data_IF_423363737267
#
_entry.id   IF_423363737267
#
_cell.length_a   1.000
_cell.length_b   1.000
_cell.length_c   1.000
_cell.angle_alpha   90.00
_cell.angle_beta   90.00
_cell.angle_gamma   90.00
#
_symmetry.space_group_name_H-M   'P 1'
#
loop_
_entity.id
_entity.type
_entity.pdbx_description
1 polymer ?
#
# COMPACT_ATOMS: atom_id res chain seq x y z
N UNK A 1 10.54 14.06 4.90
CA UNK A 1 9.27 13.75 4.02
C UNK A 1 8.53 13.40 5.12
N UNK A 2 6.96 13.22 4.87
CA UNK A 2 6.29 13.20 5.83
C UNK A 2 4.90 12.19 4.79
N UNK A 3 4.93 10.88 5.10
CA UNK A 3 4.65 9.54 4.20
C UNK A 3 2.64 9.88 4.52
N UNK A 4 2.07 10.54 5.48
CA UNK A 4 1.33 10.63 5.77
C UNK A 4 0.27 11.63 4.60
N UNK A 5 -1.17 10.31 3.85
CA UNK A 5 -2.47 11.12 2.55
C UNK A 5 -2.95 11.63 3.13
N UNK A 6 -3.91 10.90 4.18
CA UNK A 6 -4.74 11.35 4.65
C UNK A 6 -5.09 11.31 5.92
N UNK A 7 -5.81 11.39 6.77
CA UNK A 7 -6.30 11.22 8.04
C UNK A 7 -8.17 11.48 8.51
N UNK A 8 -8.81 10.49 8.73
CA UNK A 8 -10.06 10.97 9.51
C UNK A 8 -10.37 10.64 10.51
N UNK A 9 -11.20 10.86 11.15
CA UNK A 9 -11.65 10.48 12.54
C UNK A 9 -11.37 8.92 13.09
N UNK A 10 -11.69 8.07 11.84
CA UNK A 10 -11.69 6.55 12.34
C UNK A 10 -10.57 5.97 11.30
N UNK A 11 -9.99 6.36 10.34
CA UNK A 11 -9.27 5.80 9.74
C UNK A 11 -7.61 7.12 9.67
N UNK A 12 -6.54 6.06 8.99
CA UNK A 12 -4.97 6.99 8.85
C UNK A 12 -4.59 6.37 7.41
N UNK A 13 -4.44 7.29 5.98
CA UNK A 13 -3.76 6.71 4.84
C UNK A 13 -2.69 6.97 5.12
N UNK A 14 -1.43 6.01 5.05
CA UNK A 14 -0.24 6.46 4.64
C UNK A 14 0.73 6.27 3.47
N UNK A 15 1.84 6.49 3.13
CA UNK A 15 2.49 5.47 2.11
C UNK A 15 3.64 4.58 3.04
N UNK A 16 3.71 3.97 2.80
CA UNK A 16 4.78 2.76 3.05
C UNK A 16 6.04 2.88 3.45
N UNK A 17 6.27 3.42 4.60
CA UNK A 17 7.83 3.85 4.89
C UNK A 17 9.24 2.77 4.64
N UNK A 18 8.76 1.18 4.60
CA UNK A 18 10.12 0.36 5.03
C UNK A 18 10.41 0.04 3.47
N UNK A 19 9.34 0.28 2.28
CA UNK A 19 10.00 0.14 1.04
C UNK A 19 9.50 1.48 -0.20
N UNK A 20 10.26 1.26 -1.10
CA UNK A 20 10.60 2.97 -1.76
C UNK A 20 9.99 2.43 -3.24
N UNK A 21 8.91 0.88 -3.00
CA UNK A 21 7.96 1.15 -4.20
C UNK A 21 6.17 1.76 -4.23
N UNK A 22 6.71 2.63 -4.99
CA UNK A 22 5.20 3.83 -5.00
C UNK A 22 4.04 3.27 -5.41
N UNK A 23 3.34 4.24 -4.18
CA UNK A 23 1.80 3.97 -4.15
C UNK A 23 1.39 2.89 -3.20
N UNK A 24 2.68 2.02 -2.50
CA UNK A 24 2.00 1.28 -1.46
C UNK A 24 1.74 1.50 -0.24
N UNK A 25 0.43 1.54 0.37
CA UNK A 25 -0.08 1.90 0.88
C UNK A 25 -0.75 1.58 2.55
N UNK A 26 -0.49 2.33 3.42
CA UNK A 26 -0.96 1.58 4.60
C UNK A 26 -2.04 2.39 5.06
N UNK A 27 -3.38 1.28 5.46
CA UNK A 27 -4.60 1.67 5.97
C UNK A 27 -4.72 1.44 7.69
N UNK A 28 -4.96 2.65 8.47
CA UNK A 28 -4.92 1.71 9.79
C UNK A 28 -6.35 2.70 10.66
N UNK A 29 -6.81 1.89 11.52
CA UNK A 29 -7.69 2.95 12.02
C UNK A 29 -7.16 3.91 13.61
N UNK A 30 -7.94 4.83 13.32
CA UNK A 30 -7.21 5.85 14.64
C UNK A 30 -6.84 5.01 15.50
N UNK A 31 -8.10 4.23 16.32
CA UNK A 31 -7.85 3.59 17.75
C UNK A 31 -7.26 2.19 17.94
N UNK A 32 -6.25 2.07 18.40
CA UNK A 32 -5.52 1.17 18.21
C UNK A 32 -5.85 0.06 18.55
N UNK A 33 -5.60 -1.58 17.79
CA UNK A 33 -6.79 -2.39 18.15
C UNK A 33 -5.79 -3.74 17.70
N UNK A 34 -5.48 -4.81 17.92
CA UNK A 34 -5.18 -6.15 18.17
C UNK A 34 -5.41 -6.99 17.52
N UNK A 35 -6.88 -6.85 17.27
CA UNK A 35 -7.99 -8.07 16.16
C UNK A 35 -9.23 -7.33 16.01
N UNK A 36 -9.39 -7.41 14.82
CA UNK A 36 -10.60 -6.82 13.53
C UNK A 36 -11.66 -6.69 14.56
N UNK A 37 -11.89 -7.86 15.82
CA UNK A 37 -13.06 -8.14 16.52
C UNK A 37 -13.09 -6.88 17.48
N UNK A 38 -12.36 -6.27 17.46
CA UNK A 38 -12.03 -5.31 18.49
C UNK A 38 -12.22 -3.70 18.11
N UNK A 39 -12.22 -4.21 16.93
CA UNK A 39 -12.86 -2.49 16.15
C UNK A 39 -13.96 -1.57 16.96
N UNK A 40 -14.05 -1.00 16.75
CA UNK A 40 -15.95 -0.06 16.88
C UNK A 40 -16.42 -0.40 15.34
N UNK A 41 -18.10 -0.27 16.01
CA UNK A 41 -18.57 -0.59 15.18
C UNK A 41 -18.71 0.32 14.03
N UNK A 42 -18.71 1.42 14.26
CA UNK A 42 -18.24 2.67 13.33
C UNK A 42 -17.18 2.74 12.32
N UNK A 43 -15.45 2.20 13.06
CA UNK A 43 -14.84 1.72 11.94
C UNK A 43 -14.59 0.68 11.54
N UNK A 44 -15.49 -0.61 12.08
CA UNK A 44 -15.76 -1.43 10.80
C UNK A 44 -17.11 -1.09 9.44
N UNK A 45 -17.73 -0.69 10.10
CA UNK A 45 -18.63 0.51 8.91
C UNK A 45 -17.64 0.95 7.53
N UNK A 46 -16.59 1.53 8.31
CA UNK A 46 -16.33 2.57 7.26
C UNK A 46 -15.37 2.04 6.77
N UNK A 47 -14.46 0.94 7.23
CA UNK A 47 -13.51 -0.12 6.83
C UNK A 47 -13.44 -0.10 5.23
N UNK A 48 -14.69 -1.22 4.76
CA UNK A 48 -14.62 -1.21 2.87
C UNK A 48 -14.50 -0.16 2.36
N UNK A 49 -15.27 1.23 2.60
CA UNK A 49 -15.03 1.95 2.13
C UNK A 49 -13.65 3.16 1.99
N UNK A 50 -13.08 2.56 3.23
CA UNK A 50 -11.49 3.35 3.22
C UNK A 50 -10.54 2.78 2.50
N UNK A 51 -10.87 1.42 2.45
CA UNK A 51 -10.11 0.35 2.02
C UNK A 51 -10.36 0.47 0.18
N UNK A 52 -11.66 1.10 -0.41
CA UNK A 52 -11.77 1.24 -1.64
C UNK A 52 -11.16 2.49 -2.00
N UNK A 53 -11.35 3.37 -1.07
CA UNK A 53 -10.57 4.70 -1.58
C UNK A 53 -9.46 4.56 -1.49
N UNK A 54 -8.38 3.97 -0.63
CA UNK A 54 -7.33 4.06 -0.64
C UNK A 54 -6.58 3.38 -2.05
N UNK A 55 -7.61 2.14 -2.63
CA UNK A 55 -7.29 1.37 -3.79
C UNK A 55 -7.38 2.44 -4.88
N UNK A 56 -8.51 3.15 -5.05
CA UNK A 56 -8.45 4.31 -5.89
C UNK A 56 -7.65 5.52 -5.91
N UNK A 57 -7.25 5.85 -4.88
CA UNK A 57 -5.85 6.44 -4.91
C UNK A 57 -4.97 5.84 -5.79
N UNK A 58 -4.15 4.10 -5.47
CA UNK A 58 -3.37 3.86 -5.82
C UNK A 58 -3.55 3.63 -7.42
N UNK A 59 -4.93 3.45 -7.77
CA UNK A 59 -5.13 3.02 -9.46
C UNK A 59 -4.79 4.57 -10.07
N UNK A 60 -5.34 5.49 -9.63
CA UNK A 60 -5.23 7.21 -10.34
C UNK A 60 -3.46 7.37 -10.13
N UNK A 61 -2.85 6.93 -9.14
CA UNK A 61 -1.31 7.29 -9.24
C UNK A 61 -0.18 6.76 -9.83
N UNK A 62 -0.51 4.90 -9.64
CA UNK A 62 0.61 4.07 -10.24
C UNK A 62 -0.15 3.45 -11.12
N UNK A 63 -1.73 3.49 -11.86
CA UNK A 63 -2.00 2.54 -12.77
C UNK A 63 -1.27 1.14 -12.72
N UNK A 64 -1.98 0.44 -11.52
CA UNK A 64 -1.04 -0.87 -11.08
C UNK A 64 -1.83 -2.22 -12.24
N UNK A 65 -1.29 -3.05 -12.10
CA UNK A 65 -1.95 -4.29 -12.83
C UNK A 65 -3.26 -5.05 -11.73
N UNK A 66 -2.99 -4.96 -10.22
CA UNK A 66 -3.79 -5.44 -9.16
C UNK A 66 -3.07 -4.57 -8.02
N UNK A 67 -4.07 -4.70 -7.20
CA UNK A 67 -3.80 -3.88 -5.78
C UNK A 67 -3.92 -5.38 -5.13
N UNK A 68 -3.18 -6.00 -4.32
CA UNK A 68 -3.07 -6.75 -2.88
C UNK A 68 -3.67 -5.88 -1.80
N UNK A 69 -4.35 -6.63 -1.49
CA UNK A 69 -5.00 -5.87 0.33
C UNK A 69 -4.68 -7.36 1.30
N UNK A 70 -4.07 -6.90 2.14
CA UNK A 70 -3.44 -8.11 3.09
C UNK A 70 -3.55 -7.14 4.85
N UNK A 71 -3.39 -8.04 5.72
CA UNK A 71 -3.03 -7.82 7.12
C UNK A 71 -2.21 -9.16 7.47
N UNK A 72 -1.07 -8.21 8.18
CA UNK A 72 -0.27 -9.68 9.03
C UNK A 72 -0.08 -9.35 10.30
N UNK A 73 0.10 -8.15 10.43
CA UNK A 73 0.21 -7.49 12.01
C UNK A 73 1.55 -8.46 12.68
N UNK A 74 2.53 -9.01 12.51
CA UNK A 74 3.41 -10.14 12.95
C UNK A 74 4.16 -8.70 13.59
N UNK A 75 5.09 -7.57 13.20
CA UNK A 75 6.33 -7.00 13.72
C UNK A 75 5.11 -6.01 14.57
N UNK A 76 4.51 -5.02 13.89
CA UNK A 76 3.59 -4.51 14.70
C UNK A 76 1.67 -4.71 15.10
N UNK A 77 1.58 -5.51 15.57
CA UNK A 77 0.43 -6.27 16.49
C UNK A 77 -0.80 -5.46 16.33
N UNK A 78 -0.90 -3.94 16.00
CA UNK A 78 -1.57 -3.28 15.98
C UNK A 78 -2.38 -3.70 14.67
N UNK A 79 -4.00 -3.82 14.20
CA UNK A 79 -4.18 -3.75 12.72
C UNK A 79 -4.31 -2.83 12.21
N UNK A 80 -3.51 -3.28 11.15
CA UNK A 80 -3.42 -2.16 9.88
C UNK A 80 -3.22 -3.40 8.80
N UNK A 81 -3.51 -2.70 7.29
CA UNK A 81 -3.65 -3.33 6.29
C UNK A 81 -3.26 -2.57 5.40
N UNK A 82 -1.90 -3.59 4.36
CA UNK A 82 -1.42 -3.15 3.38
C UNK A 82 -1.91 -3.76 1.67
N UNK A 83 -2.02 -1.87 1.17
CA UNK A 83 -2.44 -1.83 -0.06
C UNK A 83 -1.38 -2.11 -0.87
N UNK A 84 -0.85 -3.28 -1.78
CA UNK A 84 0.24 -3.17 -2.43
C UNK A 84 0.00 -3.16 -4.03
N UNK A 85 0.88 -2.12 -4.45
CA UNK A 85 0.29 -2.17 -6.11
C UNK A 85 1.45 -2.83 -6.73
N UNK A 86 0.66 -4.20 -7.57
CA UNK A 86 1.50 -4.82 -8.55
C UNK A 86 1.46 -4.23 -9.94
N UNK A 87 2.12 -3.59 -9.92
CA UNK A 87 2.73 -2.48 -11.29
C UNK A 87 3.24 -3.77 -12.15
N UNK A 88 3.19 -3.06 -13.61
CA UNK A 88 4.03 -3.79 -14.47
C UNK A 88 5.19 -3.98 -14.50
N UNK A 89 6.17 -2.71 -13.98
CA UNK A 89 7.50 -3.17 -13.45
C UNK A 89 7.47 -3.84 -12.95
N UNK A 90 7.24 -3.97 -11.49
CA UNK A 90 7.34 -4.89 -10.82
C UNK A 90 7.09 -6.24 -11.07
N UNK A 91 6.26 -6.99 -11.92
CA UNK A 91 5.76 -7.59 -12.52
C UNK A 91 6.95 -8.11 -13.52
N UNK A 92 6.92 -7.03 -14.34
CA UNK A 92 9.00 -7.55 -15.40
C UNK A 92 9.54 -7.87 -14.60
N UNK A 93 9.94 -6.91 -13.49
CA UNK A 93 11.31 -7.57 -12.22
C UNK A 93 11.58 -8.82 -11.86
N UNK A 94 10.29 -9.06 -11.28
CA UNK A 94 9.95 -10.29 -10.81
C UNK A 94 10.21 -11.68 -11.93
N UNK A 95 9.67 -11.11 -12.74
CA UNK A 95 9.62 -12.31 -14.02
C UNK A 95 11.47 -12.61 -14.64
N UNK A 96 11.95 -11.16 -14.43
CA UNK A 96 13.67 -11.40 -14.48
C UNK A 96 14.10 -12.02 -13.79
N UNK A 97 13.97 -12.32 -12.87
CA UNK A 97 14.18 -12.92 -11.08
C UNK A 97 13.92 -14.69 -11.55
N UNK A 98 12.86 -14.91 -11.76
CA UNK A 98 12.37 -15.88 -11.30
C UNK A 98 11.86 -16.80 -13.14
N UNK A 99 11.64 -15.94 -14.00
CA UNK A 99 11.92 -16.60 -15.31
C UNK A 99 10.53 -16.58 -15.52
N UNK A 100 9.98 -16.63 -16.88
CA UNK A 100 8.26 -16.80 -17.02
C UNK A 100 7.38 -17.10 -16.07
N UNK A 101 6.17 -16.92 -15.88
CA UNK A 101 5.45 -17.11 -14.89
C UNK A 101 3.90 -16.86 -15.41
N UNK A 102 3.51 -18.24 -15.93
CA UNK A 102 2.06 -18.14 -16.02
C UNK A 102 1.10 -17.91 -15.36
N UNK A 103 0.88 -17.85 -13.82
CA UNK A 103 -0.33 -17.56 -13.11
C UNK A 103 0.85 -17.12 -12.10
N UNK A 104 0.69 -15.72 -11.43
CA UNK A 104 1.69 -15.08 -10.57
C UNK A 104 0.81 -15.57 -8.84
N UNK A 105 2.13 -15.58 -8.03
CA UNK A 105 1.94 -15.77 -6.84
C UNK A 105 1.69 -14.80 -5.86
N UNK A 106 0.54 -14.04 -5.39
CA UNK A 106 1.38 -12.92 -4.97
C UNK A 106 1.72 -12.74 -3.91
N UNK A 107 1.21 -13.83 -2.68
CA UNK A 107 1.99 -13.68 -1.65
C UNK A 107 4.00 -13.63 -1.67
N UNK A 108 4.00 -14.19 -2.48
CA UNK A 108 5.35 -14.72 -2.74
C UNK A 108 6.28 -13.43 -3.87
N UNK A 109 5.31 -12.79 -4.53
CA UNK A 109 5.65 -11.38 -5.25
C UNK A 109 5.68 -10.54 -4.17
N UNK A 110 4.40 -10.50 -3.38
CA UNK A 110 4.51 -9.34 -2.43
C UNK A 110 6.06 -9.13 -1.74
N UNK A 111 6.24 -10.38 -0.95
CA UNK A 111 7.21 -10.50 0.23
C UNK A 111 8.54 -10.70 -0.46
N UNK A 112 8.46 -10.96 -1.91
CA UNK A 112 9.99 -10.77 -3.05
C UNK A 112 10.01 -9.14 -2.92
N UNK A 113 9.29 -8.56 -3.29
CA UNK A 113 8.89 -6.99 -3.39
C UNK A 113 9.74 -6.28 -2.42
N UNK A 114 9.37 -6.88 -0.97
CA UNK A 114 9.24 -5.95 -0.28
C UNK A 114 11.10 -5.71 0.56
N UNK A 115 11.46 -7.10 0.93
CA UNK A 115 12.45 -7.77 0.26
C UNK A 115 13.51 -6.51 -0.33
N UNK A 116 13.40 -6.78 -1.96
CA UNK A 116 14.07 -5.95 -2.84
C UNK A 116 14.20 -4.98 -3.30
N UNK A 117 13.14 -4.24 -2.61
CA UNK A 117 12.60 -2.38 -2.89
C UNK A 117 12.87 -1.62 -1.51
N UNK A 118 13.20 -2.53 -0.45
CA UNK A 118 13.27 -1.64 1.09
C UNK A 118 14.13 -0.19 0.44
N UNK A 119 13.48 0.32 2.00
CA UNK A 119 14.49 1.64 2.15
C UNK A 119 16.06 1.86 1.67
N UNK A 120 16.32 2.14 1.10
CA UNK A 120 17.50 2.86 0.35
C UNK A 120 18.08 1.92 -0.68
N UNK A 121 17.22 0.81 -1.35
CA UNK A 121 17.60 -0.05 -2.56
C UNK A 121 16.55 0.83 -3.50
N UNK A 122 17.10 1.94 -4.52
CA UNK A 122 15.89 2.99 -5.40
C UNK A 122 16.23 2.72 -6.57
N UNK A 123 17.82 2.12 -6.87
CA UNK A 123 18.31 2.28 -8.21
C UNK A 123 17.59 1.99 -9.49
N UNK A 124 16.99 0.93 -9.67
CA UNK A 124 15.71 0.71 -10.56
C UNK A 124 13.89 0.43 -10.55
N UNK A 125 13.80 1.80 -9.71
CA UNK A 125 12.25 2.18 -9.69
C UNK A 125 12.23 3.11 -10.81
N UNK A 126 11.31 2.74 -11.32
CA UNK A 126 10.99 4.44 -12.74
C UNK A 126 9.89 5.13 -11.98
N UNK A 127 10.09 6.12 -12.31
CA UNK A 127 8.83 7.25 -11.85
C UNK A 127 7.64 6.82 -12.06
N UNK A 128 6.52 7.27 -11.42
CA UNK A 128 6.35 8.42 -10.64
C UNK A 128 7.45 7.49 -9.46
N UNK A 129 8.15 8.94 -8.66
CA UNK A 129 8.97 7.60 -7.25
C UNK A 129 7.94 8.38 -5.96
N UNK A 130 8.09 7.88 -5.15
CA UNK A 130 7.23 7.80 -3.75
C UNK A 130 7.09 9.17 -3.53
N UNK A 131 7.92 10.03 -3.25
CA UNK A 131 7.47 11.68 -2.77
C UNK A 131 6.69 12.45 -3.73
N UNK A 132 6.58 12.14 -4.58
CA UNK A 132 5.71 12.29 -6.29
C UNK A 132 4.20 11.52 -6.39
N UNK A 133 4.13 10.72 -5.65
CA UNK A 133 3.17 10.02 -5.39
C UNK A 133 2.31 10.55 -4.43
N UNK A 134 2.76 10.52 -3.13
CA UNK A 134 2.28 11.18 -1.96
C UNK A 134 1.75 12.39 -2.08
N UNK A 135 2.92 13.50 -2.89
CA UNK A 135 1.84 15.01 -3.28
C UNK A 135 0.88 14.29 -4.40
N UNK A 136 0.80 13.79 -5.42
CA UNK A 136 -0.33 13.60 -5.78
C UNK A 136 -1.54 13.04 -5.26
N UNK A 137 -1.29 12.02 -4.56
CA UNK A 137 -2.40 11.82 -3.48
C UNK A 137 -3.05 12.81 -2.99
N UNK A 138 -2.03 13.34 -2.16
CA UNK A 138 -2.63 14.21 -1.48
C UNK A 138 -3.47 15.80 -1.68
N UNK A 139 -3.24 15.83 -3.39
CA UNK A 139 -4.01 16.66 -3.88
C UNK A 139 -5.17 16.44 -4.67
N UNK A 140 -5.39 14.93 -4.68
CA UNK A 140 -6.85 14.50 -4.81
C UNK A 140 -8.04 14.76 -3.66
N UNK A 141 -7.26 13.72 -2.71
CA UNK A 141 -7.53 14.27 -1.52
C UNK A 141 -8.22 15.46 -0.81
N UNK A 142 -7.32 16.32 -1.53
CA UNK A 142 -7.73 17.72 -0.66
C UNK A 142 -8.68 18.56 -1.76
N UNK A 143 -8.95 18.35 -2.78
CA UNK A 143 -9.52 18.68 -3.80
C UNK A 143 -11.10 18.00 -3.53
N UNK A 144 -11.46 17.21 -3.07
CA UNK A 144 -12.77 16.11 -2.56
C UNK A 144 -13.19 17.36 -1.62
#
# INVERSE_FOLDING_TARGET
MSYLIEKTNLFQIEHCRSCAIPGYLIVMPQERCISLSQMSPEALRALGPVLAHATDLIEKAVEPLNVYCAKFAEEDQSVHFHLFPRTEWISREYQKTFGPIEIVHGPLLLDWARDTFHEGNCSSIPRPYVEEVVDFMRCITNAA
#
